data_IF_810602230844
#
_entry.id   IF_810602230844
#
_cell.length_a   1.000
_cell.length_b   1.000
_cell.length_c   1.000
_cell.angle_alpha   90.00
_cell.angle_beta   90.00
_cell.angle_gamma   90.00
#
_symmetry.space_group_name_H-M   'P 1'
#
loop_
_entity.id
_entity.type
_entity.pdbx_description
1 polymer ?
#
# COMPACT_ATOMS: atom_id res chain seq x y z
N UNK A 1 -20.70 -17.08 -15.83
CA UNK A 1 -20.59 -15.91 -15.05
C UNK A 1 -19.56 -14.98 -15.36
N UNK A 2 -19.62 -13.89 -15.65
CA UNK A 2 -19.13 -12.67 -16.45
C UNK A 2 -18.34 -11.82 -15.13
N UNK A 3 -16.91 -11.46 -16.12
CA UNK A 3 -16.12 -10.66 -15.31
C UNK A 3 -15.62 -10.03 -16.36
N UNK A 4 -15.22 -8.15 -15.33
CA UNK A 4 -15.03 -6.74 -16.29
C UNK A 4 -13.70 -5.83 -15.60
N UNK A 5 -12.62 -6.19 -16.02
CA UNK A 5 -11.58 -4.62 -15.27
C UNK A 5 -12.23 -3.46 -15.70
N UNK A 6 -12.25 -3.05 -14.60
CA UNK A 6 -12.60 -1.13 -14.44
C UNK A 6 -11.23 -0.75 -15.58
N UNK A 7 -11.81 0.13 -16.67
CA UNK A 7 -10.87 1.25 -17.17
C UNK A 7 -10.80 2.42 -17.34
N UNK A 8 -12.33 2.74 -16.94
CA UNK A 8 -12.75 4.16 -16.98
C UNK A 8 -13.59 4.31 -15.84
N UNK A 9 -13.96 5.92 -15.80
CA UNK A 9 -14.34 5.94 -14.12
C UNK A 9 -14.68 7.48 -15.18
N UNK A 10 -15.87 8.05 -15.28
CA UNK A 10 -15.71 9.54 -15.12
C UNK A 10 -17.53 10.03 -15.11
N UNK A 11 -17.33 11.36 -14.31
CA UNK A 11 -18.44 12.16 -14.09
C UNK A 11 -19.05 12.86 -15.28
N UNK A 12 -19.87 12.85 -15.76
CA UNK A 12 -21.04 13.56 -16.61
C UNK A 12 -22.27 13.90 -16.76
N UNK A 13 -22.72 14.54 -16.75
CA UNK A 13 -24.31 15.62 -16.69
C UNK A 13 -24.83 14.73 -17.33
N UNK A 14 -26.47 14.27 -16.72
CA UNK A 14 -27.18 13.59 -16.93
C UNK A 14 -27.78 13.23 -18.34
N UNK A 15 -27.46 14.04 -19.25
CA UNK A 15 -27.68 14.50 -20.60
C UNK A 15 -26.91 13.62 -21.98
N UNK A 16 -25.60 13.98 -21.24
CA UNK A 16 -24.47 13.11 -21.56
C UNK A 16 -24.10 11.47 -21.59
N UNK A 17 -24.63 11.08 -22.48
CA UNK A 17 -24.75 9.88 -23.20
C UNK A 17 -23.77 9.10 -23.80
N UNK A 18 -23.11 10.22 -24.43
CA UNK A 18 -22.24 10.08 -25.55
C UNK A 18 -20.80 8.81 -25.50
N UNK A 19 -20.35 9.07 -23.83
CA UNK A 19 -19.46 7.47 -23.54
C UNK A 19 -20.19 6.38 -23.03
N UNK A 20 -21.29 5.97 -23.39
CA UNK A 20 -22.34 4.93 -23.20
C UNK A 20 -22.30 4.12 -24.49
N UNK A 21 -22.06 4.86 -25.77
CA UNK A 21 -22.67 4.53 -26.94
C UNK A 21 -21.37 2.57 -27.22
N UNK A 22 -22.23 2.25 -28.25
CA UNK A 22 -21.50 1.03 -28.40
C UNK A 22 -20.21 1.15 -29.32
N UNK A 23 -19.37 0.50 -28.89
CA UNK A 23 -18.03 0.35 -29.70
C UNK A 23 -17.66 -0.78 -30.69
N UNK A 24 -17.52 -0.84 -31.23
CA UNK A 24 -17.25 -1.97 -32.00
C UNK A 24 -16.20 -2.94 -32.03
N UNK A 25 -16.29 -4.44 -31.70
CA UNK A 25 -15.68 -5.22 -31.54
C UNK A 25 -14.96 -5.45 -30.12
N UNK A 26 -15.91 -4.20 -28.87
CA UNK A 26 -15.68 -4.15 -27.37
C UNK A 26 -16.89 -4.55 -26.80
N UNK A 27 -16.43 -5.25 -25.74
CA UNK A 27 -17.05 -5.92 -24.77
C UNK A 27 -16.88 -4.67 -23.65
N UNK A 28 -17.51 -4.27 -23.43
CA UNK A 28 -18.10 -3.16 -22.17
C UNK A 28 -19.02 -3.33 -21.55
N UNK A 29 -18.95 -2.74 -20.28
CA UNK A 29 -19.90 -2.68 -19.26
C UNK A 29 -20.09 -1.52 -18.30
N UNK A 30 -20.80 -0.64 -18.21
CA UNK A 30 -20.48 0.26 -17.92
C UNK A 30 -22.11 0.13 -16.40
N UNK A 31 -21.13 0.56 -15.11
CA UNK A 31 -22.11 0.93 -14.02
C UNK A 31 -22.32 2.33 -14.37
N UNK A 32 -23.67 2.36 -13.79
CA UNK A 32 -24.54 4.46 -13.57
C UNK A 32 -24.71 4.35 -12.51
N UNK A 33 -24.57 5.28 -11.89
CA UNK A 33 -24.92 5.81 -10.70
C UNK A 33 -25.23 7.25 -10.38
N UNK A 34 -25.91 7.99 -9.66
CA UNK A 34 -26.30 9.51 -8.93
C UNK A 34 -25.08 9.65 -8.65
N UNK A 35 -24.23 11.05 -8.57
CA UNK A 35 -23.41 11.67 -8.12
C UNK A 35 -23.96 13.52 -7.72
N UNK A 36 -22.78 14.54 -7.29
CA UNK A 36 -22.78 13.89 -6.05
C UNK A 36 -23.94 13.09 -4.77
N UNK A 37 -23.12 12.34 -3.77
CA UNK A 37 -24.12 11.80 -3.39
C UNK A 37 -24.94 12.93 -2.06
N UNK A 38 -26.80 12.65 -2.39
CA UNK A 38 -27.79 12.98 -1.95
C UNK A 38 -27.92 14.48 -2.72
N UNK A 39 -26.82 14.93 -4.00
CA UNK A 39 -27.12 16.04 -4.59
C UNK A 39 -27.90 15.38 -5.83
N UNK A 40 -26.93 14.73 -6.68
CA UNK A 40 -27.43 13.73 -7.93
C UNK A 40 -27.99 14.23 -9.11
N UNK A 41 -27.03 15.72 -8.98
CA UNK A 41 -26.89 16.46 -10.44
C UNK A 41 -26.20 16.10 -11.21
N UNK A 42 -25.33 15.26 -11.36
CA UNK A 42 -24.49 14.32 -12.31
C UNK A 42 -24.88 13.12 -12.52
N UNK A 43 -23.94 11.96 -13.10
CA UNK A 43 -23.84 10.78 -13.46
C UNK A 43 -22.47 10.32 -13.01
N UNK A 44 -22.23 9.26 -12.45
CA UNK A 44 -20.82 8.95 -12.47
C UNK A 44 -20.88 7.41 -13.25
N UNK A 45 -19.85 7.24 -14.08
CA UNK A 45 -19.95 6.44 -14.93
C UNK A 45 -18.75 5.03 -14.62
N UNK A 46 -18.77 4.04 -14.21
CA UNK A 46 -17.51 3.37 -14.01
C UNK A 46 -18.13 1.89 -15.25
N UNK A 47 -16.98 2.12 -16.23
CA UNK A 47 -16.75 1.34 -17.46
C UNK A 47 -15.38 0.50 -16.87
N UNK A 48 -16.27 -1.19 -17.69
CA UNK A 48 -15.14 -2.06 -17.60
C UNK A 48 -14.98 -2.77 -19.14
N UNK A 49 -14.26 -3.36 -19.05
CA UNK A 49 -13.72 -4.05 -20.65
C UNK A 49 -13.91 -5.75 -19.84
N UNK A 50 -14.47 -6.29 -21.05
CA UNK A 50 -14.42 -8.03 -20.43
C UNK A 50 -13.08 -8.57 -20.46
N UNK A 51 -13.29 -9.45 -19.65
CA UNK A 51 -12.02 -10.40 -18.99
C UNK A 51 -12.90 -11.73 -18.96
N UNK A 52 -11.39 -12.65 -19.03
CA UNK A 52 -12.10 -14.39 -18.34
C UNK A 52 -11.90 -13.99 -17.47
N UNK A 53 -13.31 -14.99 -16.66
CA UNK A 53 -13.30 -14.92 -15.51
C UNK A 53 -13.02 -16.14 -14.57
N UNK A 54 -11.56 -16.24 -14.04
CA UNK A 54 -11.42 -17.14 -13.14
C UNK A 54 -11.87 -17.18 -11.95
N UNK A 55 -12.53 -18.68 -11.83
CA UNK A 55 -12.82 -18.72 -10.19
C UNK A 55 -12.29 -19.45 -9.25
N UNK A 56 -10.92 -19.40 -9.35
CA UNK A 56 -9.69 -19.99 -8.73
C UNK A 56 -8.83 -18.59 -8.29
N UNK A 57 -9.13 -17.79 -9.23
CA UNK A 57 -8.88 -16.13 -8.37
C UNK A 57 -8.41 -15.93 -7.46
N UNK A 58 -8.25 -16.24 -5.87
CA UNK A 58 -8.32 -15.26 -4.86
C UNK A 58 -7.58 -14.45 -5.07
N UNK A 59 -8.04 -13.01 -5.87
CA UNK A 59 -7.11 -11.93 -5.91
C UNK A 59 -7.32 -11.12 -4.35
N UNK A 60 -6.40 -11.72 -3.26
CA UNK A 60 -6.68 -10.80 -2.11
C UNK A 60 -5.27 -9.50 -2.71
N UNK A 61 -5.74 -8.73 -3.43
CA UNK A 61 -4.77 -8.12 -3.06
C UNK A 61 -4.45 -7.37 -1.68
N UNK A 62 -3.73 -8.01 -1.10
CA UNK A 62 -3.46 -7.30 0.22
C UNK A 62 -3.24 -6.16 0.79
N UNK A 63 -4.36 -5.20 0.63
CA UNK A 63 -3.74 -3.15 0.55
C UNK A 63 -2.60 -2.89 1.31
N UNK A 64 -1.92 -2.60 0.77
CA UNK A 64 -0.67 -2.36 2.00
C UNK A 64 -0.29 -1.98 3.16
N UNK A 65 0.55 -3.30 3.77
CA UNK A 65 1.37 -2.62 4.45
C UNK A 65 2.55 -2.30 3.71
N UNK A 66 2.79 -0.61 3.47
CA UNK A 66 3.50 0.17 2.74
C UNK A 66 5.14 -0.32 3.14
N UNK A 67 5.71 -1.93 2.32
CA UNK A 67 6.87 -2.30 2.36
C UNK A 67 8.43 -1.42 2.89
N UNK A 68 7.83 0.06 2.93
CA UNK A 68 9.36 1.62 3.29
C UNK A 68 8.80 1.38 4.80
N UNK A 69 7.86 0.79 5.71
CA UNK A 69 7.48 1.32 7.12
C UNK A 69 8.58 0.40 7.52
N UNK A 70 8.14 -1.31 7.16
CA UNK A 70 8.92 -2.86 7.37
C UNK A 70 10.09 -2.30 7.33
N UNK A 71 10.50 -2.06 6.38
CA UNK A 71 12.31 -1.63 5.96
C UNK A 71 12.67 -0.60 7.21
N UNK A 72 11.79 0.41 7.04
CA UNK A 72 12.41 1.39 7.96
C UNK A 72 12.60 0.93 9.37
N UNK A 73 11.58 0.43 10.16
CA UNK A 73 11.61 -0.61 11.55
C UNK A 73 12.80 -1.52 11.13
N UNK A 74 13.29 -2.43 10.70
CA UNK A 74 14.16 -3.31 10.57
C UNK A 74 15.50 -2.35 10.59
N UNK A 75 15.82 -1.49 10.16
CA UNK A 75 16.99 -0.60 9.79
C UNK A 75 17.00 0.01 11.35
N UNK A 76 16.16 0.29 12.21
CA UNK A 76 16.24 1.35 13.17
C UNK A 76 16.60 -0.14 14.64
N UNK A 77 15.93 -0.99 14.10
CA UNK A 77 16.42 -2.12 15.11
C UNK A 77 17.81 -2.84 14.56
N UNK A 78 18.33 -2.44 14.35
CA UNK A 78 19.43 -2.91 14.09
C UNK A 78 20.53 -1.97 14.28
N UNK A 79 20.13 -0.94 14.10
CA UNK A 79 20.95 0.36 14.41
C UNK A 79 20.99 0.49 15.69
N UNK A 80 20.03 0.14 16.83
CA UNK A 80 19.82 0.08 18.01
C UNK A 80 20.66 -0.91 18.77
N UNK A 81 20.88 -2.32 18.02
CA UNK A 81 21.62 -3.31 18.64
C UNK A 81 23.10 -2.96 18.47
N UNK A 82 23.55 -2.11 17.52
CA UNK A 82 24.95 -2.06 17.38
C UNK A 82 25.16 -0.76 18.16
N UNK A 83 24.35 -0.13 18.51
CA UNK A 83 24.42 1.10 19.47
C UNK A 83 25.08 0.01 20.95
N UNK A 84 23.80 -0.28 21.41
CA UNK A 84 23.97 -1.02 22.53
C UNK A 84 24.98 -1.90 22.38
N UNK A 85 25.86 -2.54 21.62
CA UNK A 85 26.73 -3.70 21.78
C UNK A 85 28.32 -2.44 21.65
N UNK A 86 28.33 -1.13 20.77
CA UNK A 86 29.61 -0.47 21.34
C UNK A 86 29.33 0.03 22.58
N UNK A 87 28.27 0.79 23.19
CA UNK A 87 28.10 1.13 24.47
C UNK A 87 28.48 0.11 25.65
N UNK A 88 28.06 -1.33 25.70
CA UNK A 88 28.76 -2.07 26.34
C UNK A 88 30.10 -2.28 26.02
N UNK A 89 30.47 -2.68 25.17
CA UNK A 89 32.09 -2.66 24.69
C UNK A 89 32.77 -1.37 25.46
N UNK A 90 32.40 -0.28 25.30
CA UNK A 90 33.05 0.97 25.96
C UNK A 90 32.84 0.72 27.53
N UNK A 91 32.00 0.98 27.97
CA UNK A 91 31.59 0.59 29.45
C UNK A 91 32.65 -0.27 30.39
N UNK A 92 32.83 -1.94 29.47
CA UNK A 92 33.24 -3.13 29.76
C UNK A 92 34.71 -2.16 29.83
N UNK A 93 35.22 -1.71 28.50
CA UNK A 93 36.82 -1.71 29.00
C UNK A 93 37.01 -0.34 29.78
N UNK A 94 36.28 0.53 30.31
CA UNK A 94 36.34 1.71 31.41
C UNK A 94 36.45 1.29 32.89
N UNK A 95 35.28 -0.14 33.29
CA UNK A 95 35.37 -1.08 33.81
C UNK A 95 36.83 -1.27 34.58
N UNK A 96 37.51 -1.99 33.41
CA UNK A 96 38.76 -3.02 33.13
C UNK A 96 39.96 -2.22 33.64
N UNK A 97 39.96 -0.94 33.49
CA UNK A 97 41.00 0.06 33.46
C UNK A 97 40.39 0.26 34.79
N UNK A 98 39.84 0.81 35.14
CA UNK A 98 39.34 1.13 36.95
C UNK A 98 40.10 -0.09 37.75
N UNK A 99 39.64 -1.08 37.60
CA UNK A 99 39.80 -2.13 38.29
C UNK A 99 41.06 -3.10 38.39
N UNK A 100 42.45 -2.26 36.76
CA UNK A 100 43.25 -2.51 37.07
C UNK A 100 44.46 -1.65 37.53
N UNK A 101 43.83 -0.35 37.64
CA UNK A 101 44.24 0.92 38.87
C UNK A 101 44.25 0.42 40.14
N UNK A 102 43.34 -0.11 40.87
CA UNK A 102 42.97 -0.56 41.88
C UNK A 102 43.64 -1.93 42.60
N UNK A 103 44.16 -2.89 41.55
CA UNK A 103 44.83 -4.08 41.80
C UNK A 103 46.63 -3.74 41.85
N UNK A 104 47.15 -2.32 41.54
CA UNK A 104 48.65 -1.74 41.19
C UNK A 104 48.84 -1.28 42.32
N UNK A 105 47.56 -0.75 43.24
CA UNK A 105 47.62 0.50 44.47
C UNK A 105 47.71 -0.73 45.56
N UNK A 106 47.77 -1.70 45.78
CA UNK A 106 47.90 -2.74 46.88
C UNK A 106 49.52 -3.55 47.02
#
# INVERSE_FOLDING_TARGET
MYAYEVDQILTVKPSDVKSLSIEYKKDYATLVTCTPYGVNTQRLLVRGHRVPYNKNKKNIKKHGQSVSFIILQIISAVAGIILAIVLHYLYSRKKKGVKNEERQAD
#
